data_IF_977004339280
#
_entry.id   IF_977004339280
#
_cell.length_a   1.000
_cell.length_b   1.000
_cell.length_c   1.000
_cell.angle_alpha   90.00
_cell.angle_beta   90.00
_cell.angle_gamma   90.00
#
_symmetry.space_group_name_H-M   'P 1'
#
loop_
_entity.id
_entity.type
_entity.pdbx_description
1 polymer ?
#
# COMPACT_ATOMS: atom_id res chain seq x y z
N UNK A 1 1.05 -8.50 1.12
CA UNK A 1 2.94 -7.70 1.24
C UNK A 1 2.60 -7.22 2.69
N UNK A 2 4.35 -7.46 3.14
CA UNK A 2 4.68 -6.92 4.73
C UNK A 2 5.65 -5.75 4.40
N UNK A 3 6.11 -5.02 5.24
CA UNK A 3 7.35 -4.22 4.99
C UNK A 3 8.29 -4.68 5.86
N UNK A 4 7.90 -4.73 6.73
CA UNK A 4 9.26 -5.08 8.14
C UNK A 4 10.75 -4.77 8.05
N UNK A 5 10.85 -3.30 7.90
CA UNK A 5 11.88 -2.71 8.20
C UNK A 5 12.13 -1.55 9.06
N UNK A 6 11.06 -1.72 10.33
CA UNK A 6 11.67 -1.35 11.56
C UNK A 6 11.56 -1.90 12.24
N UNK A 7 10.89 -3.49 12.26
CA UNK A 7 10.81 -4.52 12.96
C UNK A 7 11.32 -5.61 12.03
N UNK A 8 11.73 -7.01 12.63
CA UNK A 8 12.12 -8.01 11.74
C UNK A 8 10.78 -8.95 11.37
N UNK A 9 9.66 -9.04 12.39
CA UNK A 9 8.72 -9.68 12.33
C UNK A 9 7.38 -9.09 12.25
N UNK A 10 7.14 -7.68 12.20
CA UNK A 10 6.11 -7.25 12.63
C UNK A 10 6.17 -5.39 11.37
N UNK A 11 4.78 -5.26 11.30
CA UNK A 11 5.32 -3.91 10.84
C UNK A 11 4.94 -2.71 12.08
N UNK A 12 5.41 -1.61 11.77
CA UNK A 12 5.11 -0.70 12.48
C UNK A 12 4.26 -0.17 12.53
N UNK A 13 3.73 0.20 14.50
CA UNK A 13 2.40 0.87 14.39
C UNK A 13 3.04 1.96 15.39
N UNK A 14 2.24 3.15 14.81
CA UNK A 14 2.74 4.25 15.29
C UNK A 14 1.81 4.52 16.05
N UNK A 15 1.99 4.74 17.22
CA UNK A 15 0.84 4.11 18.85
C UNK A 15 2.10 5.39 19.59
N UNK A 16 1.17 6.47 20.18
CA UNK A 16 2.03 7.13 21.25
C UNK A 16 2.29 6.39 22.35
N UNK A 17 3.57 6.43 23.02
CA UNK A 17 4.40 5.83 23.77
C UNK A 17 4.33 6.52 25.25
N UNK A 18 3.59 5.76 25.69
CA UNK A 18 3.73 6.56 27.05
C UNK A 18 4.80 5.87 27.95
N UNK A 19 5.62 6.83 27.71
CA UNK A 19 7.53 6.64 28.52
C UNK A 19 7.17 7.60 29.95
N UNK A 20 7.19 6.59 30.91
CA UNK A 20 7.71 7.35 32.20
C UNK A 20 8.38 8.08 32.15
N UNK A 21 8.51 9.58 32.77
CA UNK A 21 9.46 10.92 32.37
C UNK A 21 9.44 11.16 31.11
N UNK A 22 8.41 10.81 30.01
CA UNK A 22 9.00 11.30 28.64
C UNK A 22 9.13 12.75 28.39
N UNK A 23 8.57 13.33 29.45
CA UNK A 23 8.86 15.26 29.16
C UNK A 23 10.14 15.56 29.73
N UNK A 24 10.52 15.20 30.68
CA UNK A 24 11.92 15.28 31.31
C UNK A 24 13.20 15.11 30.32
N UNK A 25 12.72 13.50 29.80
CA UNK A 25 13.75 13.21 29.03
C UNK A 25 13.75 14.33 27.31
N UNK A 26 12.82 14.71 26.98
CA UNK A 26 12.38 15.77 25.95
C UNK A 26 13.63 16.89 26.51
N UNK A 27 13.15 17.72 27.80
CA UNK A 27 13.85 18.49 27.95
C UNK A 27 15.40 18.73 27.91
N UNK A 28 15.86 17.52 28.51
CA UNK A 28 17.21 17.15 29.45
C UNK A 28 18.59 16.99 28.21
N UNK A 29 17.26 16.31 27.10
CA UNK A 29 18.31 15.90 25.60
C UNK A 29 18.15 16.90 24.70
N UNK A 30 17.17 17.91 24.68
CA UNK A 30 16.70 18.82 23.83
C UNK A 30 16.25 17.98 22.58
N UNK A 31 15.29 16.74 22.67
CA UNK A 31 14.65 15.59 21.75
C UNK A 31 14.13 16.54 21.15
N UNK A 32 13.09 17.52 21.03
CA UNK A 32 12.46 18.82 19.85
C UNK A 32 13.25 18.66 18.86
N UNK A 33 14.33 19.24 18.95
CA UNK A 33 15.49 19.61 18.06
C UNK A 33 15.90 18.40 17.30
N UNK A 34 16.21 17.31 17.79
CA UNK A 34 16.56 16.26 16.68
C UNK A 34 14.91 15.85 15.89
N UNK A 35 14.09 16.02 16.73
CA UNK A 35 12.65 15.72 15.69
C UNK A 35 12.60 16.77 14.92
N UNK A 36 13.08 17.98 15.06
CA UNK A 36 13.01 19.39 14.26
C UNK A 36 13.95 18.63 12.80
N UNK A 37 15.15 18.34 13.43
CA UNK A 37 16.23 18.23 12.34
C UNK A 37 15.86 16.97 11.58
N UNK A 38 15.40 15.95 11.78
CA UNK A 38 14.83 15.54 10.86
C UNK A 38 13.38 14.98 10.63
N UNK A 39 12.84 16.28 10.58
CA UNK A 39 11.50 16.43 9.92
C UNK A 39 11.66 16.81 8.69
N UNK A 40 12.32 18.55 9.04
CA UNK A 40 12.89 19.40 8.04
C UNK A 40 11.19 19.76 7.26
N UNK A 41 10.46 20.11 9.08
CA UNK A 41 9.18 21.07 8.53
C UNK A 41 7.92 20.20 7.83
N UNK A 42 8.22 19.03 8.14
CA UNK A 42 7.50 17.44 8.08
C UNK A 42 6.91 17.46 8.94
N UNK A 43 5.52 17.66 9.55
CA UNK A 43 5.02 17.21 10.27
C UNK A 43 4.34 15.68 10.84
N UNK A 44 4.39 14.84 9.33
CA UNK A 44 4.34 13.33 9.44
C UNK A 44 5.76 12.86 9.73
N UNK A 45 6.74 13.68 9.61
CA UNK A 45 8.25 13.11 9.39
C UNK A 45 8.56 13.23 11.49
N UNK A 46 8.07 14.65 11.55
CA UNK A 46 8.23 14.90 13.06
C UNK A 46 7.94 13.61 14.10
N UNK A 47 6.27 13.61 13.66
CA UNK A 47 5.91 12.51 14.43
C UNK A 47 6.20 10.71 14.66
N UNK A 48 6.86 10.84 13.05
CA UNK A 48 7.35 9.35 13.05
C UNK A 48 8.58 8.94 13.62
N UNK A 49 9.34 10.36 14.08
CA UNK A 49 10.77 10.40 14.49
C UNK A 49 10.32 10.14 16.04
N UNK A 50 9.47 10.85 16.33
CA UNK A 50 9.39 10.98 18.06
C UNK A 50 8.80 9.68 18.39
N UNK A 51 7.42 9.09 17.49
CA UNK A 51 7.86 7.91 18.35
C UNK A 51 8.13 6.75 18.18
N UNK A 52 8.93 6.80 17.13
CA UNK A 52 9.78 5.09 16.97
C UNK A 52 11.26 5.73 17.96
N UNK A 53 11.67 6.84 17.82
CA UNK A 53 12.45 6.91 18.62
C UNK A 53 12.28 6.47 20.33
N UNK A 54 11.12 7.18 20.99
CA UNK A 54 10.58 7.06 22.04
C UNK A 54 10.27 5.19 22.48
N UNK A 55 10.03 4.28 21.23
CA UNK A 55 9.34 3.05 21.63
C UNK A 55 10.93 3.10 20.70
N UNK A 56 11.72 3.06 20.37
CA UNK A 56 12.78 2.33 20.16
C UNK A 56 13.65 1.71 21.87
N UNK A 57 13.43 3.44 22.88
CA UNK A 57 13.82 2.99 24.02
C UNK A 57 13.74 1.54 25.06
N UNK A 58 12.84 0.83 24.52
CA UNK A 58 12.14 -0.66 24.62
C UNK A 58 12.62 -1.97 23.58
N UNK A 59 13.25 -1.42 22.97
CA UNK A 59 14.06 -2.85 21.73
C UNK A 59 15.16 -3.58 22.25
N UNK A 60 14.82 -4.64 22.08
CA UNK A 60 15.74 -5.67 22.39
C UNK A 60 17.31 -5.26 21.63
N UNK A 61 18.41 -6.13 21.48
CA UNK A 61 19.71 -5.57 20.62
C UNK A 61 19.55 -6.43 19.34
N UNK A 62 18.81 -7.41 19.19
CA UNK A 62 18.24 -7.54 17.88
C UNK A 62 17.74 -6.69 16.90
N UNK A 63 16.84 -6.20 17.41
CA UNK A 63 16.05 -5.16 16.82
C UNK A 63 16.89 -4.14 16.56
N UNK A 64 17.74 -3.55 17.45
CA UNK A 64 18.65 -2.34 17.56
C UNK A 64 19.54 -2.77 16.22
N UNK A 65 20.22 -3.87 16.11
CA UNK A 65 21.08 -4.32 14.97
C UNK A 65 20.52 -3.94 13.85
N UNK A 66 19.39 -4.64 13.86
CA UNK A 66 18.40 -4.84 12.67
C UNK A 66 18.18 -3.17 11.76
N UNK A 67 18.12 -2.56 12.91
CA UNK A 67 17.40 -1.19 12.06
C UNK A 67 18.66 -0.45 11.29
N UNK A 68 19.88 -0.82 12.34
CA UNK A 68 21.85 0.02 12.16
C UNK A 68 22.05 -0.82 10.58
N UNK A 69 21.65 -1.91 10.17
CA UNK A 69 21.90 -2.56 9.12
C UNK A 69 21.02 -1.65 7.73
N UNK A 70 20.22 -1.31 8.02
CA UNK A 70 18.84 -0.59 7.53
C UNK A 70 18.94 0.63 6.91
N UNK A 71 19.73 1.02 8.07
CA UNK A 71 19.76 2.88 8.13
C UNK A 71 21.36 2.73 7.52
N UNK A 72 22.18 1.60 7.82
CA UNK A 72 23.80 1.78 6.97
C UNK A 72 23.43 1.82 5.18
N UNK A 73 22.12 0.75 4.70
CA UNK A 73 21.54 0.40 3.60
C UNK A 73 20.97 2.20 2.66
N UNK A 74 21.11 2.71 3.98
CA UNK A 74 19.70 3.81 3.83
C UNK A 74 20.65 4.70 3.19
N UNK A 75 21.82 4.97 4.03
CA UNK A 75 22.81 5.88 3.93
C UNK A 75 23.88 5.71 2.68
N UNK A 76 23.86 4.77 2.15
CA UNK A 76 24.73 4.22 1.02
C UNK A 76 23.81 4.62 -0.20
N UNK A 77 22.34 4.15 0.45
CA UNK A 77 21.76 4.13 -1.24
C UNK A 77 20.15 5.57 -0.90
N UNK A 78 20.67 6.26 -0.27
CA UNK A 78 19.62 7.81 -0.02
C UNK A 78 18.32 7.50 -1.28
N UNK A 79 19.23 7.95 -2.08
CA UNK A 79 18.16 8.64 -3.74
C UNK A 79 16.79 7.51 -3.62
N UNK A 80 17.43 5.94 -3.85
CA UNK A 80 16.76 5.17 -3.78
C UNK A 80 15.27 4.95 -3.28
N UNK A 81 15.68 4.88 -1.82
CA UNK A 81 14.99 5.09 -0.53
C UNK A 81 14.26 6.32 -0.31
N UNK A 82 14.40 7.46 -1.08
CA UNK A 82 13.97 8.33 -0.76
C UNK A 82 12.72 8.25 -2.05
N UNK A 83 12.96 7.77 -3.40
CA UNK A 83 12.04 7.18 -4.52
C UNK A 83 11.28 6.43 -4.28
N UNK A 84 11.64 5.34 -3.32
CA UNK A 84 10.40 4.37 -2.67
C UNK A 84 9.48 5.23 -1.91
N UNK A 85 10.08 6.08 -0.87
CA UNK A 85 9.74 7.13 0.34
C UNK A 85 8.14 7.57 -0.80
N UNK A 86 8.73 8.46 -1.66
CA UNK A 86 7.71 9.24 -2.63
C UNK A 86 7.06 8.79 -3.38
N UNK A 87 6.90 7.17 -3.76
CA UNK A 87 6.13 6.22 -4.58
C UNK A 87 5.02 6.13 -3.20
N UNK A 88 5.21 5.58 -2.28
CA UNK A 88 4.56 6.01 -1.10
C UNK A 88 3.51 7.02 -0.61
N UNK A 89 4.21 7.92 -0.60
CA UNK A 89 3.48 9.57 -0.87
C UNK A 89 2.01 9.59 -1.97
N UNK A 90 3.10 9.48 -3.29
CA UNK A 90 2.43 9.57 -4.66
C UNK A 90 0.58 8.90 -4.33
N UNK A 91 0.79 7.60 -3.80
CA UNK A 91 -0.20 6.78 -3.97
C UNK A 91 -1.26 6.93 -2.83
N UNK A 92 -0.78 7.40 -1.88
CA UNK A 92 -1.68 7.63 -0.53
C UNK A 92 -2.49 8.94 -0.64
N UNK A 93 -1.62 10.01 -1.75
CA UNK A 93 -1.88 11.64 -2.20
C UNK A 93 -3.56 11.18 -3.17
N UNK A 94 -2.59 9.94 -4.40
CA UNK A 94 -3.93 9.41 -5.21
C UNK A 94 -5.79 9.37 -4.78
N UNK A 95 -5.62 9.01 -3.59
CA UNK A 95 -6.74 8.42 -3.14
C UNK A 95 -7.94 9.92 -2.83
N UNK A 96 -6.56 11.08 -1.86
CA UNK A 96 -7.27 11.95 -1.76
C UNK A 96 -7.94 13.18 -3.19
N UNK A 97 -7.77 12.44 -3.89
CA UNK A 97 -7.75 13.28 -5.40
C UNK A 97 -8.88 12.39 -5.66
N UNK A 98 -9.17 11.64 -5.57
CA UNK A 98 -10.25 10.69 -6.27
C UNK A 98 -11.74 10.32 -5.64
N UNK A 99 -12.35 10.97 -6.71
CA UNK A 99 -14.28 10.97 -6.05
C UNK A 99 -14.75 9.87 -5.92
N UNK A 100 -13.77 8.73 -4.40
CA UNK A 100 -14.04 7.65 -4.24
C UNK A 100 -15.18 7.74 -3.30
N UNK A 101 -15.32 8.54 -2.21
CA UNK A 101 -16.63 8.87 -1.36
C UNK A 101 -17.85 9.76 -1.33
N UNK A 102 -18.10 9.71 -2.76
CA UNK A 102 -19.26 10.43 -2.99
C UNK A 102 -20.47 9.69 -3.14
N UNK A 103 -20.28 8.48 -3.94
CA UNK A 103 -21.16 7.36 -4.41
C UNK A 103 -20.80 6.11 -3.84
N UNK A 104 -20.37 5.76 -2.48
CA UNK A 104 -20.60 4.55 -2.20
C UNK A 104 -21.56 3.48 -1.79
N UNK A 105 -22.94 4.16 -2.03
CA UNK A 105 -23.99 3.35 -1.64
C UNK A 105 -24.59 2.33 -3.02
N UNK A 106 -24.10 2.85 -3.90
CA UNK A 106 -24.12 1.88 -4.88
C UNK A 106 -23.18 0.99 -5.76
N UNK A 107 -23.69 -0.59 -5.38
CA UNK A 107 -22.40 -1.03 -5.87
C UNK A 107 -21.91 -0.81 -6.91
N UNK A 108 -22.86 -0.43 -8.42
CA UNK A 108 -21.81 0.23 -9.26
C UNK A 108 -21.05 1.02 -9.64
N UNK A 109 -21.40 1.71 -8.45
CA UNK A 109 -20.38 3.25 -8.31
C UNK A 109 -19.11 2.66 -7.84
N UNK A 110 -19.15 1.46 -6.76
CA UNK A 110 -18.25 1.20 -6.32
C UNK A 110 -17.45 0.44 -6.72
N UNK A 111 -17.76 -0.76 -7.71
CA UNK A 111 -17.10 -0.98 -8.98
C UNK A 111 -16.32 -0.38 -9.73
N UNK A 112 -16.88 0.88 -10.45
CA UNK A 112 -16.73 1.53 -10.92
C UNK A 112 -15.57 2.80 -10.55
N UNK A 113 -15.76 2.82 -9.16
CA UNK A 113 -14.45 3.70 -8.68
C UNK A 113 -13.25 2.89 -8.05
N UNK A 114 -13.31 1.82 -7.91
CA UNK A 114 -12.62 0.55 -7.34
C UNK A 114 -11.53 0.20 -8.39
N UNK A 115 -12.17 -0.15 -9.62
CA UNK A 115 -11.61 -0.49 -11.14
C UNK A 115 -10.74 0.92 -11.06
N UNK A 116 -11.19 1.99 -10.97
CA UNK A 116 -10.46 3.31 -11.04
C UNK A 116 -9.11 3.37 -10.19
N UNK A 117 -9.44 3.04 -9.13
CA UNK A 117 -8.13 3.52 -8.26
C UNK A 117 -7.18 2.08 -8.39
N UNK A 118 -7.65 0.97 -8.64
CA UNK A 118 -6.48 -0.03 -9.15
C UNK A 118 -5.66 -0.01 -10.04
N UNK A 119 -6.42 0.46 -11.13
CA UNK A 119 -5.29 0.97 -12.14
C UNK A 119 -4.64 2.15 -11.67
N UNK A 120 -4.73 2.93 -11.06
CA UNK A 120 -3.84 3.96 -10.45
C UNK A 120 -2.98 3.40 -9.91
N UNK A 121 -3.23 2.42 -8.89
CA UNK A 121 -2.38 1.76 -7.79
C UNK A 121 -1.78 0.46 -8.88
N UNK A 122 -2.01 -0.06 -9.71
CA UNK A 122 -0.91 -1.19 -10.24
C UNK A 122 0.21 0.11 -11.31
N UNK A 123 0.04 1.09 -11.71
CA UNK A 123 1.02 1.58 -12.47
C UNK A 123 2.12 2.08 -11.21
N UNK A 124 1.75 2.31 -10.11
CA UNK A 124 2.63 2.71 -9.02
C UNK A 124 3.14 1.53 -8.37
N UNK A 125 2.30 -0.10 -8.48
CA UNK A 125 3.34 -1.16 -8.35
C UNK A 125 3.92 -1.63 -9.09
N UNK A 126 4.43 -1.08 -10.08
CA UNK A 126 5.20 -1.03 -11.57
C UNK A 126 6.36 -0.46 -11.26
N UNK A 127 5.92 0.55 -10.53
CA UNK A 127 7.56 1.59 -10.37
C UNK A 127 8.07 0.92 -9.41
N UNK A 128 7.38 0.62 -7.87
CA UNK A 128 8.13 0.01 -7.00
C UNK A 128 9.00 -1.13 -7.73
N UNK A 129 8.20 -2.54 -8.21
CA UNK A 129 8.90 -3.11 -9.25
C UNK A 129 10.08 -3.02 -9.97
N UNK A 130 10.28 -1.77 -10.64
CA UNK A 130 11.31 -1.70 -11.82
C UNK A 130 12.04 -1.29 -10.75
N UNK A 131 12.22 -0.24 -9.52
CA UNK A 131 13.25 0.34 -8.39
C UNK A 131 13.76 -0.50 -7.73
N UNK A 132 12.89 -1.73 -7.63
CA UNK A 132 13.53 -3.16 -6.99
C UNK A 132 14.51 -3.78 -7.77
N UNK A 133 14.22 -4.02 -9.08
CA UNK A 133 14.94 -4.60 -10.11
C UNK A 133 16.18 -4.12 -10.30
N UNK A 134 16.11 -2.73 -10.73
CA UNK A 134 17.10 -2.33 -10.72
C UNK A 134 18.21 -1.99 -9.48
N UNK A 135 17.72 -2.47 -8.27
CA UNK A 135 18.83 -1.77 -7.21
C UNK A 135 18.86 -2.78 -5.91
N UNK A 136 18.42 -3.87 -5.99
CA UNK A 136 18.43 -5.19 -5.57
C UNK A 136 19.86 -5.60 -4.90
N UNK A 137 20.76 -5.39 -6.24
CA UNK A 137 21.90 -5.90 -5.66
C UNK A 137 22.77 -4.26 -4.55
N UNK A 138 22.00 -3.07 -4.70
CA UNK A 138 22.99 -2.31 -3.75
C UNK A 138 22.42 -2.55 -1.92
N UNK A 139 21.57 -3.28 -1.80
CA UNK A 139 21.83 -3.65 -0.43
C UNK A 139 21.66 -4.46 0.24
N UNK A 140 21.96 -4.48 1.01
CA UNK A 140 23.07 -5.60 1.88
C UNK A 140 22.16 -6.14 3.32
N UNK A 141 21.29 -5.31 3.74
CA UNK A 141 20.76 -5.30 5.22
C UNK A 141 19.51 -6.60 4.62
N UNK A 142 19.45 -7.46 6.19
CA UNK A 142 18.23 -8.38 6.19
C UNK A 142 17.17 -8.33 5.32
N UNK A 143 16.79 -6.67 5.92
CA UNK A 143 14.94 -5.69 6.20
C UNK A 143 15.26 -5.59 4.25
N UNK A 144 15.83 -5.00 3.80
CA UNK A 144 15.71 -4.80 2.21
C UNK A 144 16.05 -5.89 1.30
N UNK A 145 16.75 -7.03 1.66
CA UNK A 145 16.58 -7.99 1.16
C UNK A 145 15.57 -9.38 0.98
N UNK A 146 14.36 -8.90 2.25
CA UNK A 146 13.82 -9.81 2.23
C UNK A 146 12.42 -8.90 1.70
N UNK A 147 12.23 -7.57 1.60
CA UNK A 147 11.19 -6.28 1.40
C UNK A 147 11.41 -6.79 0.00
N UNK A 148 12.42 -6.74 -0.43
CA UNK A 148 12.67 -6.67 -2.23
C UNK A 148 12.75 -8.20 -2.80
N UNK A 149 12.83 -9.12 -1.85
CA UNK A 149 12.14 -10.45 -2.59
C UNK A 149 10.93 -10.72 -2.30
N UNK A 150 10.37 -10.27 -1.36
CA UNK A 150 8.83 -10.30 -1.64
C UNK A 150 8.21 -9.83 -2.80
N UNK A 151 8.92 -8.01 -2.89
CA UNK A 151 8.22 -7.32 -4.26
C UNK A 151 8.54 -8.33 -5.26
N UNK A 152 9.61 -8.65 -5.45
CA UNK A 152 10.23 -9.65 -6.87
C UNK A 152 9.23 -10.74 -6.72
N UNK A 153 8.67 -11.34 -5.84
CA UNK A 153 8.13 -12.60 -5.56
C UNK A 153 6.40 -12.77 -5.96
N UNK A 154 5.96 -11.65 -5.40
CA UNK A 154 4.31 -10.99 -5.38
C UNK A 154 3.64 -9.79 -6.22
N UNK A 155 4.87 -9.31 -7.09
CA UNK A 155 4.54 -8.64 -8.15
C UNK A 155 5.29 -8.79 -9.33
N UNK A 156 4.80 -10.11 -9.98
CA UNK A 156 5.25 -10.93 -11.46
C UNK A 156 4.74 -10.33 -12.43
N UNK A 157 4.66 -10.19 -13.69
CA UNK A 157 4.68 -9.71 -14.81
C UNK A 157 3.10 -10.44 -14.96
N UNK A 158 3.23 -12.15 -14.78
CA UNK A 158 1.88 -12.75 -14.55
C UNK A 158 0.59 -12.03 -13.65
N UNK A 159 1.32 -11.44 -12.46
CA UNK A 159 0.24 -10.54 -11.55
C UNK A 159 -0.41 -9.67 -12.54
N UNK A 160 0.63 -8.69 -13.13
CA UNK A 160 0.27 -7.70 -13.93
C UNK A 160 -1.03 -7.73 -14.63
N UNK A 161 -0.47 -8.83 -15.53
CA UNK A 161 -1.72 -9.32 -16.83
C UNK A 161 -2.76 -9.81 -16.18
N UNK A 162 -2.97 -10.83 -15.34
CA UNK A 162 -4.26 -11.26 -15.21
C UNK A 162 -5.07 -10.52 -14.63
N UNK A 163 -4.04 -9.30 -13.36
CA UNK A 163 -4.97 -8.05 -12.84
C UNK A 163 -5.82 -7.20 -14.06
N UNK A 164 -4.98 -7.08 -15.33
CA UNK A 164 -5.10 -6.54 -15.83
C UNK A 164 -6.77 -7.08 -16.84
N UNK A 165 -6.31 -7.93 -17.14
CA UNK A 165 -7.70 -8.65 -17.98
C UNK A 165 -8.56 -8.63 -16.93
N UNK A 166 -8.36 -8.94 -15.48
CA UNK A 166 -9.48 -9.18 -14.67
C UNK A 166 -10.50 -8.01 -15.13
N UNK A 167 -9.69 -6.83 -14.91
CA UNK A 167 -10.21 -5.18 -15.48
C UNK A 167 -10.78 -4.63 -16.20
N UNK A 168 -9.86 -5.50 -17.31
CA UNK A 168 -10.87 -5.39 -18.82
C UNK A 168 -11.97 -6.47 -18.76
N UNK A 169 -12.48 -7.37 -18.37
CA UNK A 169 -13.69 -7.93 -18.65
C UNK A 169 -14.32 -7.17 -17.43
N UNK A 170 -14.64 -6.36 -16.63
CA UNK A 170 -15.38 -5.66 -15.53
C UNK A 170 -15.81 -4.60 -16.26
N UNK A 171 -14.67 -3.84 -17.02
CA UNK A 171 -15.30 -2.80 -17.88
C UNK A 171 -15.97 -3.10 -18.99
N UNK A 172 -15.88 -4.09 -19.54
CA UNK A 172 -16.65 -4.22 -20.88
C UNK A 172 -18.18 -4.04 -20.70
N UNK A 173 -17.81 -2.78 -21.94
CA UNK A 173 -19.33 -2.53 -21.85
C UNK A 173 -20.49 -2.97 -22.57
N UNK A 174 -20.14 -4.64 -23.10
CA UNK A 174 -21.01 -5.27 -23.39
C UNK A 174 -22.13 -6.09 -22.58
N UNK A 175 -22.82 -5.34 -21.23
CA UNK A 175 -23.58 -5.95 -20.47
C UNK A 175 -22.90 -6.93 -19.27
N UNK A 176 -23.44 -7.52 -18.25
CA UNK A 176 -23.58 -8.58 -17.44
C UNK A 176 -24.16 -9.37 -17.32
N UNK A 177 -23.68 -10.68 -17.22
CA UNK A 177 -24.14 -11.53 -17.53
C UNK A 177 -24.54 -12.55 -15.85
N UNK A 178 -25.39 -12.29 -15.48
CA UNK A 178 -25.65 -12.83 -13.98
C UNK A 178 -26.76 -13.98 -13.84
N UNK A 179 -26.36 -15.04 -13.23
CA UNK A 179 -27.13 -16.47 -13.02
C UNK A 179 -27.65 -15.70 -11.88
N UNK A 180 -28.54 -16.56 -11.47
CA UNK A 180 -29.94 -16.46 -10.66
C UNK A 180 -30.49 -17.44 -10.32
N UNK A 181 -30.52 -18.27 -9.00
CA UNK A 181 -31.31 -19.06 -8.34
C UNK A 181 -33.34 -18.60 -8.62
N UNK A 182 -33.96 -19.47 -8.43
CA UNK A 182 -35.36 -19.62 -8.81
C UNK A 182 -35.70 -19.95 -6.93
N UNK A 183 -35.96 -18.91 -5.71
CA UNK A 183 -36.57 -19.52 -4.70
C UNK A 183 -37.83 -19.77 -4.87
N UNK A 184 -38.32 -19.73 -3.61
CA UNK A 184 -40.15 -19.14 -3.23
C UNK A 184 -40.76 -18.24 -3.79
N UNK A 185 -42.21 -18.77 -4.22
CA UNK A 185 -42.83 -17.43 -5.47
C UNK A 185 -42.18 -16.80 -6.07
N UNK A 186 -41.20 -17.34 -7.12
CA UNK A 186 -40.19 -16.63 -8.08
C UNK A 186 -39.84 -15.91 -7.70
N UNK A 187 -38.96 -15.34 -6.80
CA UNK A 187 -37.78 -14.24 -6.30
C UNK A 187 -36.74 -15.11 -6.57
N UNK A 188 -35.92 -14.32 -7.03
CA UNK A 188 -34.25 -14.50 -7.68
C UNK A 188 -33.44 -14.50 -6.20
N UNK A 189 -32.57 -15.68 -5.95
CA UNK A 189 -32.03 -16.13 -4.86
C UNK A 189 -30.17 -16.01 -5.33
N UNK A 190 -29.70 -16.20 -4.52
CA UNK A 190 -27.58 -16.44 -5.02
C UNK A 190 -27.69 -15.75 -6.20
N UNK A 191 -27.52 -14.84 -6.56
CA UNK A 191 -26.73 -14.03 -7.79
C UNK A 191 -25.59 -14.38 -7.65
N UNK A 192 -25.30 -14.66 -8.73
CA UNK A 192 -23.72 -15.10 -9.15
C UNK A 192 -23.37 -14.27 -10.49
N UNK A 193 -22.50 -13.61 -10.80
CA UNK A 193 -21.82 -13.06 -11.83
C UNK A 193 -20.84 -13.98 -12.57
N UNK A 194 -21.47 -13.88 -14.01
CA UNK A 194 -20.71 -15.09 -14.13
C UNK A 194 -19.75 -14.24 -15.86
N UNK A 195 -18.36 -14.89 -16.10
CA UNK A 195 -17.30 -14.46 -16.70
C UNK A 195 -17.99 -14.65 -18.22
N UNK A 196 -18.50 -13.54 -18.89
CA UNK A 196 -18.66 -13.52 -20.66
C UNK A 196 -17.51 -14.27 -21.13
N UNK A 197 -18.08 -15.28 -21.59
CA UNK A 197 -17.50 -16.29 -22.75
C UNK A 197 -17.36 -15.18 -23.83
N UNK A 198 -16.41 -15.08 -24.42
CA UNK A 198 -16.16 -14.39 -25.64
C UNK A 198 -15.80 -15.71 -26.91
N UNK A 199 -16.74 -16.32 -26.74
CA UNK A 199 -16.25 -17.20 -27.67
C UNK A 199 -15.94 -16.50 -29.16
N UNK A 200 -14.71 -16.13 -29.34
CA UNK A 200 -14.39 -16.09 -30.75
C UNK A 200 -15.10 -17.12 -31.88
N UNK A 201 -16.26 -16.20 -32.39
CA UNK A 201 -16.97 -17.06 -33.08
C UNK A 201 -16.48 -17.32 -34.43
N UNK A 202 -16.25 -18.61 -34.32
CA UNK A 202 -15.60 -19.18 -35.97
C UNK A 202 -16.94 -18.17 -37.06
N UNK A 203 -15.86 -17.62 -38.50
CA UNK A 203 -17.16 -17.02 -39.44
C UNK A 203 -18.26 -17.65 -39.91
N UNK A 204 -18.03 -19.00 -40.04
CA UNK A 204 -19.16 -20.39 -39.76
C UNK A 204 -20.05 -20.15 -39.01
N UNK A 205 -20.07 -20.07 -37.65
CA UNK A 205 -21.37 -19.59 -36.43
C UNK A 205 -21.78 -18.03 -36.70
N UNK A 206 -21.09 -17.12 -37.31
CA UNK A 206 -21.75 -16.28 -38.21
C UNK A 206 -23.12 -16.16 -39.30
N UNK A 207 -23.21 -17.16 -40.00
CA UNK A 207 -23.65 -17.71 -40.44
C UNK A 207 -24.56 -18.54 -40.45
N UNK A 208 -24.60 -19.22 -39.25
CA UNK A 208 -25.09 -20.39 -39.26
C UNK A 208 -25.97 -20.17 -37.67
N UNK A 209 -26.12 -18.90 -36.86
CA UNK A 209 -26.33 -18.55 -35.32
C UNK A 209 -27.31 -19.74 -34.64
N UNK A 210 -26.50 -20.87 -33.99
CA UNK A 210 -27.58 -21.74 -32.93
C UNK A 210 -28.69 -20.94 -32.68
N UNK A 211 -29.95 -21.35 -32.82
CA UNK A 211 -31.30 -21.11 -32.02
C UNK A 211 -31.10 -21.43 -30.81
N UNK A 212 -31.01 -20.74 -30.02
CA UNK A 212 -30.41 -20.38 -28.62
C UNK A 212 -32.15 -19.24 -28.37
N UNK A 213 -32.79 -19.73 -27.41
CA UNK A 213 -34.19 -18.98 -27.35
C UNK A 213 -33.65 -17.72 -26.77
N UNK A 214 -33.16 -16.83 -26.88
CA UNK A 214 -33.19 -15.72 -26.02
C UNK A 214 -34.22 -14.91 -26.21
N UNK A 215 -34.47 -14.13 -24.24
CA UNK A 215 -35.83 -13.57 -24.12
C UNK A 215 -35.11 -12.23 -24.30
N UNK A 216 -35.82 -11.08 -25.08
CA UNK A 216 -35.10 -10.06 -25.19
C UNK A 216 -36.13 -8.84 -24.62
N UNK A 217 -36.23 -8.34 -24.13
CA UNK A 217 -37.19 -6.95 -23.82
C UNK A 217 -35.98 -5.83 -23.51
N UNK A 218 -36.83 -4.30 -23.95
CA UNK A 218 -36.13 -2.96 -23.84
C UNK A 218 -36.70 -2.46 -23.33
N UNK A 219 -36.23 -1.83 -21.57
CA UNK A 219 -36.91 -0.70 -21.06
C UNK A 219 -36.92 0.52 -21.75
N UNK A 220 -38.38 0.70 -22.28
CA UNK A 220 -38.65 2.49 -22.25
C UNK A 220 -37.72 3.38 -21.89
N UNK A 221 -37.28 4.69 -22.39
CA UNK A 221 -36.08 5.53 -21.75
C UNK A 221 -37.02 6.22 -21.01
N UNK A 222 -38.53 6.40 -20.71
CA UNK A 222 -39.69 7.11 -20.16
C UNK A 222 -39.80 6.07 -18.60
N UNK A 223 -39.69 5.17 -19.09
CA UNK A 223 -39.88 3.84 -17.49
C UNK A 223 -38.64 3.93 -16.38
N UNK A 224 -38.96 4.94 -15.36
CA UNK A 224 -38.04 5.13 -14.93
C UNK A 224 -38.05 3.78 -13.54
N UNK A 225 -39.17 2.90 -13.16
CA UNK A 225 -39.87 1.83 -12.64
C UNK A 225 -38.92 0.72 -12.43
N UNK A 226 -38.85 0.30 -14.20
CA UNK A 226 -38.08 -0.88 -15.03
C UNK A 226 -36.89 -0.09 -14.80
N UNK A 227 -36.47 0.78 -15.05
CA UNK A 227 -35.10 0.94 -14.79
C UNK A 227 -34.18 0.91 -13.93
N UNK A 228 -34.91 1.33 -12.85
CA UNK A 228 -34.77 0.88 -11.62
C UNK A 228 -34.79 -0.02 -10.93
N UNK A 229 -35.59 -1.01 -11.03
CA UNK A 229 -35.56 -2.37 -11.18
C UNK A 229 -34.55 -3.13 -11.76
N UNK A 230 -33.57 -2.85 -13.06
CA UNK A 230 -32.93 -3.38 -13.59
C UNK A 230 -31.66 -2.77 -13.27
N UNK A 231 -31.46 -1.44 -12.57
CA UNK A 231 -30.13 -1.08 -11.78
C UNK A 231 -30.08 -1.84 -10.44
N UNK A 232 -31.22 -2.55 -9.47
CA UNK A 232 -31.21 -3.33 -8.65
C UNK A 232 -30.62 -4.57 -8.85
N UNK A 233 -31.68 -5.15 -9.92
CA UNK A 233 -30.58 -6.27 -10.67
C UNK A 233 -29.32 -6.71 -10.73
N UNK A 234 -28.43 -5.65 -11.57
CA UNK A 234 -27.75 -5.71 -11.88
C UNK A 234 -26.63 -5.15 -10.38
N UNK A 235 -26.65 -4.86 -9.58
CA UNK A 235 -26.54 -4.11 -8.28
C UNK A 235 -25.98 -5.38 -7.57
N UNK A 236 -27.58 -6.17 -7.34
CA UNK A 236 -26.97 -7.32 -6.57
C UNK A 236 -26.34 -8.14 -7.07
N UNK A 237 -26.24 -8.69 -8.64
CA UNK A 237 -25.02 -9.61 -8.91
C UNK A 237 -23.78 -8.79 -9.43
N UNK A 238 -23.57 -7.64 -9.00
CA UNK A 238 -21.89 -6.92 -8.66
C UNK A 238 -21.63 -6.79 -7.83
N UNK A 239 -22.44 -6.95 -6.40
CA UNK A 239 -21.99 -6.40 -5.36
C UNK A 239 -20.83 -6.78 -4.76
N UNK A 240 -20.50 -8.56 -4.99
CA UNK A 240 -19.68 -9.24 -4.40
C UNK A 240 -18.42 -8.84 -5.05
N UNK A 241 -18.35 -8.57 -6.28
CA UNK A 241 -16.73 -7.97 -7.16
C UNK A 241 -16.77 -6.30 -6.63
N UNK A 242 -17.80 -6.27 -6.46
CA UNK A 242 -17.61 -4.69 -6.00
C UNK A 242 -16.75 -4.75 -4.78
N UNK A 243 -17.18 -5.28 -3.60
CA UNK A 243 -16.41 -5.17 -1.95
C UNK A 243 -15.47 -6.07 -2.62
N UNK A 244 -15.01 -6.83 -3.05
CA UNK A 244 -13.84 -7.59 -3.13
C UNK A 244 -12.39 -6.68 -3.84
N UNK A 245 -13.13 -5.82 -4.74
CA UNK A 245 -12.10 -4.75 -5.55
C UNK A 245 -12.05 -3.89 -4.36
N UNK A 246 -12.92 -2.93 -3.56
CA UNK A 246 -12.66 -2.25 -2.58
C UNK A 246 -11.94 -2.73 -2.00
N UNK A 247 -12.05 -3.58 -1.35
CA UNK A 247 -11.11 -4.87 -0.08
C UNK A 247 -9.92 -4.90 -0.51
N UNK A 248 -9.40 -5.29 -1.88
CA UNK A 248 -8.13 -5.26 -2.25
C UNK A 248 -7.70 -3.78 -2.79
N UNK A 249 -8.19 -2.85 -2.73
CA UNK A 249 -7.96 -1.32 -2.86
C UNK A 249 -7.35 -1.10 -1.66
N UNK A 250 -8.08 -1.20 -0.41
CA UNK A 250 -7.87 -1.31 1.29
C UNK A 250 -6.62 -1.83 1.12
N UNK A 251 -6.17 -3.64 0.75
CA UNK A 251 -4.70 -3.46 1.47
C UNK A 251 -3.68 -3.52 1.08
N UNK A 252 -4.02 -2.65 -0.68
CA UNK A 252 -2.98 -1.94 -1.15
C UNK A 252 -2.51 -0.54 -0.50
N UNK A 253 -3.39 0.09 -0.55
CA UNK A 253 -3.23 1.35 0.36
C UNK A 253 -2.66 1.16 1.96
N UNK A 254 -2.77 0.10 2.20
CA UNK A 254 -2.46 -0.06 4.02
C UNK A 254 -1.14 -0.08 3.69
N UNK A 255 -0.27 -1.59 2.77
CA UNK A 255 0.58 -1.40 2.73
C UNK A 255 1.59 -0.31 1.96
N UNK A 256 1.02 0.72 1.02
CA UNK A 256 2.22 1.93 1.24
C UNK A 256 1.96 2.76 2.63
N UNK A 257 0.70 2.27 3.26
CA UNK A 257 0.40 3.21 4.15
C UNK A 257 1.82 2.93 5.59
N UNK A 258 1.94 1.31 5.15
CA UNK A 258 3.31 0.49 5.95
C UNK A 258 4.83 1.27 5.55
N UNK A 259 4.55 0.64 4.56
CA UNK A 259 5.76 1.68 3.82
C UNK A 259 5.77 3.12 3.97
N UNK A 260 5.27 4.19 3.62
CA UNK A 260 5.16 5.39 4.02
C UNK A 260 6.13 5.70 5.33
N UNK A 261 5.31 4.75 6.44
CA UNK A 261 5.44 4.52 8.16
C UNK A 261 6.88 4.52 8.65
N UNK A 262 7.69 3.29 7.75
CA UNK A 262 8.47 2.74 7.84
C UNK A 262 9.98 3.99 7.83
N UNK A 263 9.55 3.67 5.95
CA UNK A 263 10.18 4.30 4.99
C UNK A 263 10.77 6.09 5.80
N UNK A 264 9.82 7.15 6.48
CA UNK A 264 9.88 7.99 7.06
C UNK A 264 10.97 8.19 8.22
N UNK A 265 11.36 7.15 9.27
CA UNK A 265 12.00 6.98 9.67
C UNK A 265 13.15 7.35 9.71
N UNK A 266 13.64 6.19 8.59
CA UNK A 266 14.76 6.28 7.71
C UNK A 266 15.14 7.79 6.71
N UNK A 267 13.66 8.05 6.14
CA UNK A 267 14.25 9.56 5.69
C UNK A 267 14.34 11.12 6.68
N UNK A 268 13.95 10.50 7.78
CA UNK A 268 14.41 11.48 8.69
C UNK A 268 15.42 11.34 9.06
N UNK A 269 16.22 10.11 9.32
CA UNK A 269 17.72 9.53 9.36
C UNK A 269 18.74 10.53 8.45
N UNK A 270 18.19 10.08 7.13
CA UNK A 270 18.70 10.70 5.97
C UNK A 270 18.74 12.33 6.46
N UNK A 271 17.99 12.95 5.98
CA UNK A 271 17.66 14.32 6.42
C UNK A 271 18.68 14.95 7.69
N UNK A 272 18.84 14.46 8.90
CA UNK A 272 19.84 14.17 10.21
C UNK A 272 21.11 14.21 9.78
N UNK A 273 21.40 13.27 9.33
CA UNK A 273 22.73 12.95 8.73
C UNK A 273 23.46 13.93 7.58
N UNK A 274 22.45 14.08 6.29
CA UNK A 274 22.57 15.61 5.61
C UNK A 274 23.15 16.97 6.19
N UNK A 275 22.00 17.44 6.95
CA UNK A 275 22.80 18.29 8.47
C UNK A 275 24.02 18.08 8.73
N UNK A 276 23.80 17.19 9.20
CA UNK A 276 25.71 17.16 9.95
C UNK A 276 26.58 16.71 8.94
N UNK A 277 26.85 16.35 7.55
CA UNK A 277 27.52 16.45 6.89
C UNK A 277 27.75 18.07 6.48
N UNK A 278 27.01 18.55 6.64
CA UNK A 278 26.75 20.27 6.07
C UNK A 278 27.89 20.87 7.00
N UNK A 279 27.93 20.87 8.26
CA UNK A 279 27.82 21.04 9.15
C UNK A 279 29.71 20.82 9.46
N UNK A 280 29.88 19.38 8.97
CA UNK A 280 31.63 18.69 8.89
C UNK A 280 31.90 18.27 10.42
N UNK A 281 30.47 17.50 10.88
CA UNK A 281 29.94 17.16 11.82
C UNK A 281 29.90 15.13 11.46
N UNK A 282 30.92 14.74 11.89
CA UNK A 282 31.13 12.76 11.84
C UNK A 282 29.94 12.59 12.82
N UNK A 283 29.81 11.69 11.95
CA UNK A 283 28.60 10.46 12.39
C UNK A 283 28.71 9.29 12.70
N UNK A 284 28.36 8.13 13.67
CA UNK A 284 28.80 6.89 13.38
C UNK A 284 27.59 5.85 14.18
N UNK A 285 27.71 4.63 13.63
CA UNK A 285 26.81 3.92 14.05
C UNK A 285 27.47 3.14 15.10
N UNK A 286 26.82 2.98 16.78
CA UNK A 286 26.76 2.45 17.72
C UNK A 286 27.58 1.51 17.48
N UNK A 287 28.03 0.74 18.51
CA UNK A 287 28.18 -0.58 18.57
C UNK A 287 27.62 -1.28 20.07
N UNK A 288 26.54 -1.76 19.68
CA UNK A 288 25.77 -2.51 20.68
C UNK A 288 26.35 -3.48 22.07
N UNK A 289 26.29 -3.18 22.79
CA UNK A 289 26.67 -4.38 23.42
C UNK A 289 25.71 -5.12 24.67
N UNK A 290 25.70 -6.71 25.39
CA UNK A 290 24.53 -6.78 25.76
C UNK A 290 24.16 -6.29 26.96
N UNK A 291 23.06 -5.69 27.72
CA UNK A 291 22.93 -4.94 28.50
C UNK A 291 23.84 -5.29 30.54
N UNK A 292 24.00 -6.76 29.99
CA UNK A 292 24.79 -7.43 31.28
C UNK A 292 26.24 -7.06 31.16
N UNK A 293 26.68 -6.48 30.13
CA UNK A 293 28.21 -6.03 30.10
C UNK A 293 28.41 -4.64 30.94
N UNK A 294 26.98 -4.09 30.93
CA UNK A 294 27.21 -2.69 31.32
C UNK A 294 28.64 -1.67 30.88
N UNK A 295 28.86 -1.77 29.92
CA UNK A 295 29.99 -0.97 29.12
C UNK A 295 29.54 0.43 28.41
N UNK A 296 29.85 1.17 28.83
CA UNK A 296 29.81 2.56 28.08
C UNK A 296 31.19 2.90 27.75
N UNK A 297 31.25 3.64 26.49
CA UNK A 297 32.74 3.90 25.93
C UNK A 297 32.59 4.93 24.26
N UNK A 298 33.08 5.91 24.46
CA UNK A 298 33.19 7.29 23.64
C UNK A 298 34.30 7.58 23.03
N UNK A 299 34.58 7.69 21.93
CA UNK A 299 35.86 8.87 21.60
C UNK A 299 35.04 9.84 20.41
N UNK A 300 35.77 11.21 20.86
CA UNK A 300 35.62 12.28 19.85
C UNK A 300 33.55 12.95 20.52
N UNK A 301 33.42 12.46 21.62
CA UNK A 301 31.66 12.95 21.79
C UNK A 301 31.54 14.37 21.49
N UNK A 302 30.73 15.11 20.92
CA UNK A 302 30.44 16.10 20.62
C UNK A 302 28.69 17.16 20.94
N UNK A 303 28.36 17.70 21.56
CA UNK A 303 26.94 18.23 21.31
C UNK A 303 26.66 19.13 20.12
N UNK A 304 25.52 18.69 19.39
CA UNK A 304 25.11 19.31 17.80
C UNK A 304 24.10 20.24 18.23
#
# INVERSE_FOLDING_TARGET
>A
MNVFLLYPNRDAELKPVHLWHAPDLTEDLEMNFLFKAMALEDDFLFEVARVTIFSGLKNDFETIIYRQEIGKDCLKNSSVVRSIYDLSVELIESRKHSWYGIFTKYPSSVLSGSIGMIEVYLTILKKLRIITDENIGKFQSRGFGRFFSMIQTELTDEYFDEIQQHLDELRNRNGILISYELGKGNKSIDSKLLRLHNKKQNWFQKLFPPKSQYYSFDIHPRDESGAKALSQINDEGINLVANALAQSNDHILHFFTMLRKELAFYTGCLNLHEQLEEMKEPSCFPNPVASVERKYSFREMFAV
#
